data_IF_070788978063
#
_entry.id   IF_070788978063
#
_cell.length_a   1.000
_cell.length_b   1.000
_cell.length_c   1.000
_cell.angle_alpha   90.00
_cell.angle_beta   90.00
_cell.angle_gamma   90.00
#
_symmetry.space_group_name_H-M   'P 1'
#
loop_
_entity.id
_entity.type
_entity.pdbx_description
1 polymer ?
#
# COMPACT_ATOMS: atom_id res chain seq x y z
N UNK A 1 -12.54 43.05 6.75
CA UNK A 1 -13.28 42.25 7.10
C UNK A 1 -12.40 40.79 6.92
N UNK A 2 -13.19 39.77 8.15
CA UNK A 2 -12.91 38.66 8.01
C UNK A 2 -12.97 37.97 6.38
N UNK A 3 -12.16 37.16 5.99
CA UNK A 3 -12.65 36.37 4.88
C UNK A 3 -13.63 35.22 5.32
N UNK A 4 -14.19 34.94 3.66
CA UNK A 4 -15.02 34.05 4.01
C UNK A 4 -14.07 32.75 4.42
N UNK A 5 -12.85 32.13 4.76
CA UNK A 5 -12.03 31.26 4.74
C UNK A 5 -12.18 31.54 6.42
N UNK A 6 -11.89 32.48 7.09
CA UNK A 6 -11.67 32.69 8.35
C UNK A 6 -12.66 32.18 9.09
N UNK A 7 -14.07 32.49 8.68
CA UNK A 7 -15.57 32.32 8.74
C UNK A 7 -15.10 30.91 8.99
N UNK A 8 -15.21 30.28 7.95
CA UNK A 8 -15.87 28.81 7.89
C UNK A 8 -14.47 27.94 9.13
N UNK A 9 -13.37 28.53 9.16
CA UNK A 9 -12.51 27.96 9.99
C UNK A 9 -13.05 28.06 11.40
N UNK A 10 -13.57 29.31 11.99
CA UNK A 10 -13.95 29.24 13.19
C UNK A 10 -15.33 28.12 13.30
N UNK A 11 -16.04 28.29 12.11
CA UNK A 11 -16.60 27.47 12.44
C UNK A 11 -16.92 25.78 12.68
N UNK A 12 -15.69 25.40 12.86
CA UNK A 12 -15.16 23.94 13.06
C UNK A 12 -15.44 23.59 13.89
N UNK A 13 -15.64 22.22 14.53
CA UNK A 13 -15.50 22.25 15.67
C UNK A 13 -14.68 21.45 16.73
N UNK A 14 -13.01 21.93 15.95
CA UNK A 14 -12.25 22.39 16.85
C UNK A 14 -11.09 23.03 16.81
N UNK A 15 -10.36 22.81 18.21
CA UNK A 15 -9.35 24.17 17.83
C UNK A 15 -7.93 23.79 17.07
N UNK A 16 -7.69 22.43 17.48
CA UNK A 16 -6.62 22.59 17.17
C UNK A 16 -6.41 21.25 16.21
N UNK A 17 -5.13 20.35 15.44
CA UNK A 17 -5.61 19.56 14.46
C UNK A 17 -5.21 18.14 15.10
N UNK A 18 -4.71 18.07 16.35
CA UNK A 18 -4.62 17.11 17.00
C UNK A 18 -5.72 16.58 17.95
N UNK A 19 -7.42 17.29 17.46
CA UNK A 19 -8.68 16.98 18.09
C UNK A 19 -8.78 16.04 16.75
N UNK A 20 -8.32 16.31 15.50
CA UNK A 20 -8.89 15.71 14.32
C UNK A 20 -8.61 14.14 14.33
N UNK A 21 -9.84 13.56 13.68
CA UNK A 21 -9.29 11.66 14.16
C UNK A 21 -8.87 11.48 12.64
N UNK A 22 -7.68 11.01 11.90
CA UNK A 22 -6.93 10.26 11.30
C UNK A 22 -7.27 9.21 11.00
N UNK A 23 -7.87 8.59 9.73
CA UNK A 23 -8.57 6.77 9.62
C UNK A 23 -7.24 6.18 9.76
N UNK A 24 -7.35 5.04 10.23
CA UNK A 24 -5.99 3.96 9.96
C UNK A 24 -5.87 3.81 9.08
N UNK A 25 -6.71 3.36 7.70
CA UNK A 25 -6.50 2.92 6.54
C UNK A 25 -5.61 4.27 5.71
N UNK A 26 -4.45 3.82 4.73
CA UNK A 26 -3.92 4.75 3.84
C UNK A 26 -4.45 5.21 2.69
N UNK A 27 -5.65 4.54 2.33
CA UNK A 27 -6.74 4.77 1.25
C UNK A 27 -7.54 5.80 1.94
N UNK A 28 -8.12 5.78 2.85
CA UNK A 28 -9.01 6.45 3.46
C UNK A 28 -8.22 7.50 3.64
N UNK A 29 -7.17 8.10 3.82
CA UNK A 29 -6.45 9.74 3.80
C UNK A 29 -6.77 9.83 2.23
N UNK A 30 -7.16 9.60 1.57
CA UNK A 30 -6.87 10.06 0.29
C UNK A 30 -8.02 11.39 -0.11
N UNK A 31 -7.42 12.22 -0.56
CA UNK A 31 -8.40 13.66 -0.19
C UNK A 31 -8.98 14.08 -2.39
N UNK A 32 -9.96 13.80 -2.24
CA UNK A 32 -10.59 14.32 -3.66
C UNK A 32 -10.04 13.66 -4.75
N UNK A 33 -9.97 12.14 -4.41
CA UNK A 33 -9.68 11.28 -5.70
C UNK A 33 -10.28 10.08 -5.53
N UNK A 34 -11.88 10.28 -5.50
CA UNK A 34 -13.32 9.29 -4.84
C UNK A 34 -12.91 8.01 -5.57
N UNK A 35 -12.68 8.66 -7.15
CA UNK A 35 -12.88 7.45 -7.91
C UNK A 35 -11.56 6.67 -8.04
N UNK A 36 -10.49 7.38 -8.06
CA UNK A 36 -8.81 6.43 -8.21
C UNK A 36 -9.07 5.64 -7.09
N UNK A 37 -9.53 6.17 -5.80
CA UNK A 37 -9.51 5.19 -4.69
C UNK A 37 -10.76 4.20 -4.81
N UNK A 38 -11.90 4.07 -5.70
CA UNK A 38 -12.63 3.03 -5.76
C UNK A 38 -12.14 2.11 -6.66
N UNK A 39 -11.35 2.32 -7.83
CA UNK A 39 -10.71 1.31 -8.68
C UNK A 39 -9.25 0.75 -8.14
N UNK A 40 -8.75 1.68 -6.94
CA UNK A 40 -7.84 1.07 -6.55
C UNK A 40 -8.28 -0.30 -5.53
N UNK A 41 -9.39 0.17 -5.22
CA UNK A 41 -9.88 -1.13 -4.05
C UNK A 41 -10.36 -2.20 -4.80
N UNK A 42 -11.11 -1.61 -6.34
CA UNK A 42 -11.47 -3.11 -7.11
C UNK A 42 -10.73 -3.87 -7.48
N UNK A 43 -9.53 -3.33 -7.82
CA UNK A 43 -8.13 -3.50 -8.82
C UNK A 43 -7.51 -4.64 -7.52
N UNK A 44 -7.34 -4.06 -6.64
CA UNK A 44 -6.64 -4.68 -5.02
C UNK A 44 -7.64 -6.24 -4.89
N UNK A 45 -8.44 -5.91 -4.80
CA UNK A 45 -9.15 -7.69 -4.46
C UNK A 45 -9.20 -8.15 -5.62
N UNK A 46 -9.16 -7.51 -7.25
CA UNK A 46 -9.02 -8.47 -8.31
C UNK A 46 -7.50 -8.84 -8.84
N UNK A 47 -6.54 -8.46 -7.79
CA UNK A 47 -5.33 -8.68 -8.23
C UNK A 47 -5.22 -8.25 -9.82
N UNK A 48 -5.44 -6.95 -9.97
CA UNK A 48 -5.16 -6.48 -11.53
C UNK A 48 -4.15 -5.30 -11.12
N UNK A 49 -3.23 -5.23 -12.42
CA UNK A 49 -2.31 -4.33 -12.32
C UNK A 49 -2.72 -2.52 -12.56
N UNK A 50 -2.36 -1.90 -12.26
CA UNK A 50 -2.76 -0.61 -12.35
C UNK A 50 -1.69 0.23 -13.11
N UNK A 51 -2.00 0.96 -13.89
CA UNK A 51 -0.97 2.36 -13.95
C UNK A 51 -1.66 3.56 -13.56
N UNK A 52 -1.01 4.47 -12.59
CA UNK A 52 -1.66 5.61 -12.31
C UNK A 52 -0.63 6.61 -12.62
N UNK A 53 -1.33 7.71 -14.00
CA UNK A 53 -0.94 8.93 -14.65
C UNK A 53 -1.47 9.98 -13.70
N UNK A 54 -0.25 11.19 -13.65
CA UNK A 54 -0.34 12.32 -13.27
C UNK A 54 0.68 13.15 -12.51
N UNK A 55 0.45 14.73 -12.48
CA UNK A 55 1.48 15.83 -12.04
C UNK A 55 1.80 14.79 -10.95
N UNK A 56 3.64 15.52 -10.74
CA UNK A 56 3.86 14.74 -9.27
C UNK A 56 3.49 15.65 -8.57
N UNK A 57 3.26 14.85 -7.54
CA UNK A 57 3.15 15.18 -6.09
C UNK A 57 1.69 15.39 -6.14
N UNK A 58 0.91 14.71 -6.54
CA UNK A 58 -0.53 14.15 -6.67
C UNK A 58 -1.08 12.83 -5.65
N UNK A 59 -0.11 12.49 -5.30
CA UNK A 59 -1.15 11.51 -4.45
C UNK A 59 -0.67 9.91 -4.94
N UNK A 60 -0.01 10.05 -6.21
CA UNK A 60 0.17 8.49 -7.40
C UNK A 60 0.98 7.29 -6.21
N UNK A 61 1.64 7.65 -5.54
CA UNK A 61 2.49 6.72 -4.50
C UNK A 61 1.90 6.17 -3.04
N UNK A 62 0.40 7.22 -3.04
CA UNK A 62 -0.08 7.24 -1.89
C UNK A 62 -0.80 5.85 -2.09
N UNK A 63 -1.81 5.90 -3.23
CA UNK A 63 -2.34 5.31 -3.85
C UNK A 63 -2.09 3.84 -3.80
N UNK A 64 -0.76 3.71 -4.55
CA UNK A 64 -0.42 2.71 -4.48
C UNK A 64 -0.03 1.48 -3.30
N UNK A 65 0.29 2.57 -2.18
CA UNK A 65 0.62 1.74 -1.01
C UNK A 65 -0.66 1.56 -0.35
N UNK A 66 -1.28 2.25 -0.56
CA UNK A 66 -2.93 2.18 -0.06
C UNK A 66 -3.78 0.81 -0.42
N UNK A 67 -3.29 0.34 -1.86
CA UNK A 67 -3.78 -1.08 -2.49
C UNK A 67 -3.13 -2.09 -1.77
N UNK A 68 -2.21 -2.13 -1.32
CA UNK A 68 -1.42 -3.37 -0.64
C UNK A 68 -2.83 -3.80 0.84
N UNK A 69 -3.31 -2.46 1.47
CA UNK A 69 -4.26 -2.78 2.72
C UNK A 69 -5.33 -4.35 2.15
N UNK A 70 -5.93 -3.54 0.94
CA UNK A 70 -7.07 -4.42 0.35
C UNK A 70 -6.19 -5.73 -0.78
N UNK A 71 -5.01 -5.90 -0.44
CA UNK A 71 -4.84 -7.44 -1.11
C UNK A 71 -5.38 -8.26 -0.38
N UNK A 72 -5.81 -9.36 -0.76
CA UNK A 72 -6.24 -10.64 -0.19
C UNK A 72 -5.03 -10.73 1.02
N UNK A 73 -5.51 -11.58 1.76
CA UNK A 73 -4.15 -11.92 2.92
C UNK A 73 -4.24 -13.42 2.44
N UNK A 74 -2.78 -13.65 1.94
CA UNK A 74 -2.48 -14.47 1.29
C UNK A 74 -1.33 -15.46 1.86
N UNK A 75 -0.99 -16.32 2.62
CA UNK A 75 0.17 -17.38 2.81
C UNK A 75 0.79 -16.73 2.04
N UNK A 76 2.20 -15.61 2.91
CA UNK A 76 3.42 -15.14 2.04
C UNK A 76 4.25 -16.28 2.11
N UNK A 77 4.94 -16.45 1.16
CA UNK A 77 6.15 -17.62 0.91
C UNK A 77 7.78 -16.80 1.06
N UNK A 78 8.53 -17.88 1.40
CA UNK A 78 10.19 -17.67 1.10
C UNK A 78 10.23 -17.98 -0.29
N UNK A 79 11.30 -17.29 -0.99
CA UNK A 79 12.25 -18.33 -2.32
C UNK A 79 13.37 -18.00 -1.57
N UNK A 80 14.19 -19.51 -1.58
CA UNK A 80 15.35 -19.81 -1.78
C UNK A 80 15.82 -20.34 -3.11
N UNK A 81 17.54 -19.77 -3.01
CA UNK A 81 17.95 -20.18 -4.14
C UNK A 81 19.33 -21.27 -3.81
N UNK A 82 19.75 -22.43 -4.48
CA UNK A 82 20.20 -23.48 -4.12
C UNK A 82 21.22 -23.53 -5.29
N UNK A 83 22.78 -23.98 -4.71
CA UNK A 83 23.92 -24.20 -5.83
C UNK A 83 23.04 -25.57 -7.03
N UNK A 84 23.40 -25.11 -7.99
CA UNK A 84 23.32 -26.91 -8.59
C UNK A 84 24.49 -27.34 -9.16
N UNK A 85 24.46 -28.57 -8.62
CA UNK A 85 25.68 -29.38 -9.04
C UNK A 85 26.01 -29.48 -10.31
N UNK A 86 24.91 -29.78 -11.46
CA UNK A 86 24.89 -30.00 -12.48
C UNK A 86 25.13 -28.89 -13.87
N UNK A 87 24.82 -28.18 -13.16
CA UNK A 87 25.09 -26.79 -14.23
C UNK A 87 25.05 -25.24 -12.88
N UNK A 88 26.56 -24.41 -12.75
CA UNK A 88 26.34 -23.45 -11.87
C UNK A 88 25.25 -21.89 -12.61
N UNK A 89 25.42 -21.90 -13.11
CA UNK A 89 24.99 -20.90 -14.38
C UNK A 89 23.01 -21.37 -13.99
N UNK A 90 22.93 -22.57 -13.86
CA UNK A 90 21.39 -22.11 -13.15
C UNK A 90 21.15 -22.64 -11.75
N UNK A 91 20.51 -22.33 -11.18
CA UNK A 91 20.26 -22.44 -9.66
C UNK A 91 19.31 -22.42 -9.65
N UNK A 92 19.02 -23.67 -8.76
CA UNK A 92 17.42 -24.53 -7.89
C UNK A 92 16.85 -23.53 -7.40
N UNK A 93 15.63 -23.18 -7.74
CA UNK A 93 14.95 -22.30 -6.77
C UNK A 93 13.79 -23.23 -6.19
N UNK A 94 13.71 -22.94 -4.26
CA UNK A 94 13.00 -23.72 -3.73
C UNK A 94 11.93 -21.98 -3.53
N UNK A 95 10.57 -22.40 -3.15
CA UNK A 95 9.33 -22.01 -2.96
C UNK A 95 8.64 -22.48 -1.59
N UNK A 96 8.96 -21.96 -0.43
CA UNK A 96 8.44 -22.68 1.05
C UNK A 96 7.85 -21.59 1.62
N UNK A 97 6.72 -21.76 2.63
CA UNK A 97 6.00 -21.07 3.39
C UNK A 97 6.62 -19.68 4.25
N UNK A 98 6.33 -18.96 4.56
CA UNK A 98 6.70 -17.54 4.95
C UNK A 98 7.42 -17.99 6.56
N UNK A 99 8.84 -17.82 6.88
CA UNK A 99 9.55 -17.78 8.06
C UNK A 99 10.04 -19.26 7.86
N UNK A 100 9.66 -20.27 6.90
CA UNK A 100 10.81 -21.22 6.80
C UNK A 100 11.87 -21.67 6.06
N UNK A 101 12.18 -20.36 5.38
CA UNK A 101 13.40 -19.95 4.66
C UNK A 101 14.47 -19.09 5.58
N UNK A 102 13.84 -18.65 6.97
CA UNK A 102 15.16 -18.85 7.87
C UNK A 102 15.77 -19.59 8.53
N UNK A 103 14.66 -20.92 8.96
CA UNK A 103 15.10 -21.95 9.41
C UNK A 103 16.10 -23.23 8.80
N UNK A 104 15.90 -22.97 7.39
CA UNK A 104 16.37 -24.14 6.75
C UNK A 104 17.83 -22.83 6.39
N UNK A 105 18.10 -21.93 6.14
CA UNK A 105 19.31 -21.58 6.42
C UNK A 105 20.33 -21.16 7.58
N UNK A 106 19.52 -21.41 8.16
CA UNK A 106 20.13 -21.52 9.90
C UNK A 106 20.93 -22.64 10.08
N UNK A 107 20.10 -23.51 9.69
CA UNK A 107 20.40 -25.04 9.84
C UNK A 107 21.68 -25.61 9.19
#
# INVERSE_FOLDING_TARGET
MPSALDDWGRSLPFTTTAQVEVPPRLLEQVIGQDEAVEIAKKAANQKRHMMLIGDPGTGKSMLARAMIDFLPKERLQDILAYPNADDPNEPKIRVVPAGKGKEIVAA
#
